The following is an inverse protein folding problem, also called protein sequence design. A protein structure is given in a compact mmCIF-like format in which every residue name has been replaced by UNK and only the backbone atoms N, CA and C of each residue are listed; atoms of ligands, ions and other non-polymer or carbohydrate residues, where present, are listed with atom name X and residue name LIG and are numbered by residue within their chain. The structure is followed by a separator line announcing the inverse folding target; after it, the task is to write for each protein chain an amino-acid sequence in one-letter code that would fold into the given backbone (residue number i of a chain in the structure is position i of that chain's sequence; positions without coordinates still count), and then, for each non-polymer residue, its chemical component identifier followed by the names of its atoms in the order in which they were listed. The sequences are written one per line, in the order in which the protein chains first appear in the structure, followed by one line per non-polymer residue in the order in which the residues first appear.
data_IF_547988313803
#
_entry.id   IF_547988313803
#
_cell.length_a   1.000
_cell.length_b   1.000
_cell.length_c   1.000
_cell.angle_alpha   90.00
_cell.angle_beta   90.00
_cell.angle_gamma   90.00
#
_symmetry.space_group_name_H-M   'P 1'
#
loop_
_entity.id
_entity.type
_entity.pdbx_description
1 polymer ?
#
# COMPACT_ATOMS: atom_id res chain seq x y z
N UNK A 1 -10.68 -6.37 -5.77
CA UNK A 1 -9.63 -7.11 -6.22
C UNK A 1 -8.59 -6.94 -4.88
N UNK A 2 -8.16 -8.36 -4.97
CA UNK A 2 -6.79 -8.33 -4.09
C UNK A 2 -5.50 -7.62 -4.84
N UNK A 3 -4.45 -7.43 -4.14
CA UNK A 3 -3.34 -6.87 -4.45
C UNK A 3 -2.38 -8.22 -5.55
N UNK A 4 -3.48 -9.57 -5.43
CA UNK A 4 -2.18 -10.39 -6.14
C UNK A 4 -3.03 -10.48 -7.19
N UNK A 5 -4.23 -10.07 -7.01
CA UNK A 5 -5.23 -10.00 -8.21
C UNK A 5 -4.96 -9.01 -9.16
N UNK A 6 -4.46 -7.95 -8.91
CA UNK A 6 -4.22 -6.48 -9.68
C UNK A 6 -2.78 -6.46 -10.46
N UNK A 7 -1.95 -8.20 -10.61
CA UNK A 7 -0.92 -8.32 -11.29
C UNK A 7 -0.57 -8.10 -12.72
N UNK A 8 -0.29 -6.78 -12.99
CA UNK A 8 -0.39 -6.95 -14.34
C UNK A 8 -1.45 -5.87 -15.35
N UNK A 9 -2.48 -5.36 -14.39
CA UNK A 9 -3.52 -4.51 -14.77
C UNK A 9 -2.63 -2.76 -13.94
N UNK A 10 -3.24 -1.96 -14.99
CA UNK A 10 -2.86 -0.54 -14.61
C UNK A 10 -4.73 -0.17 -14.64
N UNK A 11 -4.53 1.09 -13.85
CA UNK A 11 -5.73 1.91 -13.26
C UNK A 11 -5.53 3.25 -13.23
N UNK A 12 -6.07 4.36 -14.03
CA UNK A 12 -5.54 5.97 -13.80
C UNK A 12 -5.74 5.88 -12.58
N UNK A 13 -6.30 5.70 -11.55
CA UNK A 13 -6.48 5.99 -10.10
C UNK A 13 -7.09 4.19 -9.29
N UNK A 14 -6.32 4.59 -8.02
CA UNK A 14 -6.12 3.47 -7.54
C UNK A 14 -6.09 3.77 -5.65
N UNK A 15 -7.19 2.97 -5.33
CA UNK A 15 -7.31 3.09 -3.53
C UNK A 15 -6.66 2.11 -2.77
N UNK A 16 -6.08 1.97 -2.05
CA UNK A 16 -5.11 0.81 -1.21
C UNK A 16 -6.14 1.06 0.42
N UNK A 17 -6.86 0.68 0.39
CA UNK A 17 -7.18 0.78 2.02
C UNK A 17 -6.21 0.00 3.36
N UNK A 18 -6.90 0.36 4.46
CA UNK A 18 -6.07 -0.65 5.26
C UNK A 18 -4.58 -0.93 5.30
N UNK A 19 -4.11 0.05 5.25
CA UNK A 19 -2.45 0.06 5.35
C UNK A 19 -1.91 -0.14 7.03
N UNK A 20 -3.07 0.05 7.65
CA UNK A 20 -2.69 -0.21 9.34
C UNK A 20 -2.82 -1.55 9.95
N UNK A 21 -3.69 -2.74 8.68
CA UNK A 21 -3.68 -4.05 9.10
C UNK A 21 -2.04 -4.38 8.26
N UNK A 22 -1.40 -4.19 7.65
CA UNK A 22 0.21 -4.49 6.62
C UNK A 22 1.19 -3.77 7.56
N UNK A 23 2.07 -4.62 7.58
CA UNK A 23 2.57 -6.09 7.51
C UNK A 23 1.11 -7.38 8.43
N UNK A 24 0.96 -8.11 7.80
CA UNK A 24 -0.07 -9.46 8.54
C UNK A 24 0.81 -10.11 9.51
N UNK A 25 0.36 -10.19 10.55
CA UNK A 25 1.50 -11.08 11.74
C UNK A 25 1.74 -12.25 11.29
N UNK A 26 1.38 -12.67 10.51
CA UNK A 26 1.38 -14.49 9.87
C UNK A 26 2.59 -14.09 8.50
N UNK A 27 2.58 -13.01 7.54
CA UNK A 27 3.20 -13.24 6.47
C UNK A 27 4.47 -12.35 6.75
N UNK A 28 5.40 -12.70 5.75
CA UNK A 28 6.62 -12.57 5.86
C UNK A 28 6.24 -10.64 5.55
N UNK A 29 7.49 -9.56 6.39
CA UNK A 29 7.59 -8.27 5.83
C UNK A 29 7.76 -7.49 4.71
N UNK A 30 8.81 -9.04 4.19
CA UNK A 30 9.64 -8.05 2.76
C UNK A 30 8.18 -8.56 1.38
N UNK A 31 7.90 -9.86 2.18
CA UNK A 31 6.71 -10.15 0.98
C UNK A 31 5.36 -9.21 0.68
N UNK A 32 4.96 -8.66 2.17
CA UNK A 32 4.22 -7.99 1.79
C UNK A 32 4.01 -6.97 1.57
N UNK A 33 5.64 -6.27 1.72
CA UNK A 33 5.98 -4.74 1.14
C UNK A 33 6.07 -4.96 -0.49
N UNK A 34 6.47 -6.09 -0.48
CA UNK A 34 6.68 -6.75 -2.34
C UNK A 34 5.31 -6.20 -3.16
N UNK A 35 3.96 -7.07 -2.38
CA UNK A 35 2.54 -6.97 -3.01
C UNK A 35 2.04 -5.04 -2.73
N UNK A 36 2.76 -5.13 -1.59
CA UNK A 36 2.10 -3.30 -1.47
C UNK A 36 2.81 -2.55 -2.60
N UNK A 37 3.73 -2.46 -2.70
CA UNK A 37 4.86 -2.72 -3.98
C UNK A 37 3.78 -2.44 -5.57
N UNK A 38 3.53 -3.85 -5.53
CA UNK A 38 2.76 -4.12 -6.85
C UNK A 38 1.62 -3.47 -6.89
N UNK A 39 1.01 -3.18 -6.10
CA UNK A 39 -0.41 -2.63 -5.66
C UNK A 39 -0.33 -1.24 -6.48
N UNK A 40 0.72 -0.70 -5.66
CA UNK A 40 0.99 0.88 -5.63
C UNK A 40 1.26 1.49 -7.09
N UNK A 41 2.26 0.70 -7.73
CA UNK A 41 2.56 0.63 -9.49
C UNK A 41 1.30 0.24 -9.88
N UNK A 42 0.38 0.35 -9.61
CA UNK A 42 -0.72 0.26 -10.39
C UNK A 42 -1.48 1.37 -10.79
N UNK A 43 -1.25 2.36 -10.04
CA UNK A 43 -1.59 3.68 -10.29
C UNK A 43 -0.92 4.48 -11.35
N UNK A 44 -1.27 4.77 -12.66
CA UNK A 44 -1.18 5.83 -13.35
C UNK A 44 -1.29 7.11 -12.95
N UNK A 45 -2.19 7.96 -12.61
CA UNK A 45 -2.23 9.28 -12.22
C UNK A 45 -2.24 9.20 -10.67
N UNK A 46 -3.29 9.06 -10.46
CA UNK A 46 -3.31 9.14 -8.57
C UNK A 46 -3.57 7.62 -7.90
N UNK A 47 -2.84 7.73 -6.87
CA UNK A 47 -2.79 6.81 -5.71
C UNK A 47 -3.01 7.38 -4.61
N UNK A 48 -4.30 6.96 -3.92
CA UNK A 48 -4.72 7.26 -2.43
C UNK A 48 -4.48 5.84 -1.55
N UNK A 49 -4.14 6.41 -0.37
CA UNK A 49 -3.60 5.24 0.58
C UNK A 49 -4.13 5.65 1.86
N UNK A 50 -4.85 4.59 2.19
CA UNK A 50 -5.64 4.97 3.83
C UNK A 50 -5.52 3.92 5.20
N UNK A 51 -5.09 4.52 6.05
CA UNK A 51 -5.18 3.56 7.80
C UNK A 51 -5.73 4.48 8.44
N UNK A 52 -6.83 3.68 9.40
CA UNK A 52 -6.89 3.92 10.44
C UNK A 52 -6.42 3.27 11.68
N UNK A 53 -5.13 3.31 11.67
CA UNK A 53 -4.16 2.94 12.93
C UNK A 53 -2.95 2.68 12.02
N UNK A 54 -1.98 3.07 13.14
CA UNK A 54 -0.69 2.56 12.97
C UNK A 54 0.33 1.21 12.40
N UNK A 55 0.89 1.16 11.30
CA UNK A 55 1.49 0.04 10.91
C UNK A 55 3.23 0.28 10.72
N UNK A 56 3.70 -0.57 11.11
CA UNK A 56 5.35 -0.42 10.06
C UNK A 56 5.26 0.21 9.03
N UNK A 57 4.45 -0.25 7.73
CA UNK A 57 4.32 0.48 6.63
C UNK A 57 3.45 1.71 6.93
N UNK A 58 2.64 2.39 7.02
CA UNK A 58 1.74 3.17 7.35
C UNK A 58 3.57 4.57 8.42
N UNK A 59 3.98 4.18 9.19
CA UNK A 59 5.01 4.95 9.74
C UNK A 59 5.86 5.08 8.40
N UNK A 60 6.52 4.13 8.13
CA UNK A 60 7.37 4.27 6.86
C UNK A 60 7.26 5.16 5.84
N UNK A 61 5.76 4.82 5.02
CA UNK A 61 5.08 5.58 4.07
C UNK A 61 4.87 7.55 4.97
N UNK A 62 4.44 7.46 5.65
CA UNK A 62 4.67 8.76 6.50
C UNK A 62 6.28 9.46 6.66
N UNK A 63 6.61 8.93 6.86
CA UNK A 63 7.94 9.30 6.92
C UNK A 63 8.82 9.82 5.55
N UNK A 64 8.33 8.86 4.82
CA UNK A 64 8.94 9.35 3.44
C UNK A 64 8.16 9.96 2.62
N UNK A 65 6.94 10.49 2.70
CA UNK A 65 6.07 11.24 2.03
C UNK A 65 6.03 12.47 2.92
N UNK A 66 6.51 12.84 4.10
CA UNK A 66 7.13 13.65 4.28
C UNK A 66 6.04 14.41 4.89
N UNK A 67 5.04 14.44 6.23
CA UNK A 67 4.13 15.12 6.45
C UNK A 67 3.09 15.90 5.60
N UNK A 68 2.45 15.48 4.59
CA UNK A 68 1.44 16.10 3.96
C UNK A 68 0.23 16.33 4.89
N UNK A 69 0.80 17.43 5.74
CA UNK A 69 -0.64 17.96 6.76
C UNK A 69 -2.03 18.50 6.15
#
# INVERSE_FOLDING_TARGET
MTMHASKGLEFPVVFIPGLGYLPNRYNDEADEARLLYVAMTRAIEVLVLSCDRKSVFAERLDGALGKVG
#
